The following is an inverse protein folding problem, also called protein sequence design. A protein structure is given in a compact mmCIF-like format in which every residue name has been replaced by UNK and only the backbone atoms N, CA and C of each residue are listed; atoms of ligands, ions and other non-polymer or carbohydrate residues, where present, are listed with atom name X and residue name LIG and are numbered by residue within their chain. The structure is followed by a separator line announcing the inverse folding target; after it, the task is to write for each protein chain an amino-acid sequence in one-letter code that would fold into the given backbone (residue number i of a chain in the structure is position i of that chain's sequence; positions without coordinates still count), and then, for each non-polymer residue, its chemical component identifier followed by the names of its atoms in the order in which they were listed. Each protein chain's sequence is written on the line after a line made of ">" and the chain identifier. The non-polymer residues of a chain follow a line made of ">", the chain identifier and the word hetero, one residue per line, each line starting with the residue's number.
data_IF_105186690905
#
_entry.id   IF_105186690905
#
_cell.length_a   1.000
_cell.length_b   1.000
_cell.length_c   1.000
_cell.angle_alpha   90.00
_cell.angle_beta   90.00
_cell.angle_gamma   90.00
#
_symmetry.space_group_name_H-M   'P 1'
#
loop_
_entity.id
_entity.type
_entity.pdbx_description
1 polymer ?
#
# COMPACT_ATOMS: atom_id res chain seq x y z
N UNK A 1 7.57 -14.82 -13.18
CA UNK A 1 7.53 -14.33 -12.24
C UNK A 1 8.99 -13.83 -12.00
N UNK A 2 10.14 -13.91 -12.96
CA UNK A 2 10.99 -13.60 -12.97
C UNK A 2 11.69 -11.97 -13.03
N UNK A 3 10.24 -11.16 -13.60
CA UNK A 3 9.98 -10.09 -13.34
C UNK A 3 9.86 -9.02 -11.84
N UNK A 4 8.49 -10.10 -11.26
CA UNK A 4 8.25 -9.58 -10.26
C UNK A 4 9.47 -9.91 -9.16
N UNK A 5 10.65 -11.14 -8.85
CA UNK A 5 11.81 -11.04 -7.87
C UNK A 5 12.78 -10.27 -8.17
N UNK A 6 12.68 -9.30 -10.03
CA UNK A 6 13.82 -8.95 -9.81
C UNK A 6 13.57 -7.42 -9.68
N UNK A 7 12.03 -6.98 -9.70
CA UNK A 7 11.27 -5.38 -8.87
C UNK A 7 11.63 -5.79 -7.42
N UNK A 8 11.36 -6.63 -6.63
CA UNK A 8 11.94 -7.39 -5.54
C UNK A 8 13.10 -6.89 -4.59
N UNK A 9 14.30 -7.36 -5.43
CA UNK A 9 15.66 -7.64 -6.02
C UNK A 9 16.14 -6.16 -5.80
N UNK A 10 15.55 -4.79 -6.22
CA UNK A 10 15.52 -3.79 -6.64
C UNK A 10 14.37 -2.79 -5.57
N UNK A 11 13.92 -3.44 -4.42
CA UNK A 11 13.11 -2.40 -3.16
C UNK A 11 12.07 -1.64 -4.33
N UNK A 12 11.68 -2.25 -4.96
CA UNK A 12 10.29 -2.13 -5.97
C UNK A 12 9.14 -2.35 -4.85
N UNK A 13 8.14 -1.44 -4.90
CA UNK A 13 6.18 -1.92 -4.30
C UNK A 13 5.43 -1.76 -4.79
N UNK A 14 4.23 -2.64 -5.09
CA UNK A 14 3.49 -2.35 -5.80
C UNK A 14 2.06 -2.50 -4.69
N UNK A 15 1.62 -1.21 -5.54
CA UNK A 15 0.72 -0.61 -4.79
C UNK A 15 -1.21 -1.25 -4.98
N UNK A 16 -1.69 -1.38 -3.73
CA UNK A 16 -3.06 -2.05 -3.91
C UNK A 16 -3.99 -1.46 -3.42
N UNK A 17 -4.57 -0.14 -4.45
CA UNK A 17 -5.95 0.75 -4.15
C UNK A 17 -7.07 -0.36 -3.45
N UNK A 18 -7.60 -0.23 -2.11
CA UNK A 18 -8.40 -1.38 -2.03
C UNK A 18 -9.61 -0.44 -2.36
N UNK A 19 -10.47 0.89 -2.55
CA UNK A 19 -11.63 1.22 -2.97
C UNK A 19 -12.15 0.43 -3.68
N UNK A 20 -11.81 -0.23 -5.03
CA UNK A 20 -12.76 -1.27 -6.17
C UNK A 20 -13.61 -2.41 -4.60
N UNK A 21 -12.55 -2.75 -3.96
CA UNK A 21 -13.28 -3.74 -3.05
C UNK A 21 -14.79 -3.08 -2.03
N UNK A 22 -14.76 -1.99 -2.28
CA UNK A 22 -15.97 -1.82 -1.74
C UNK A 22 -17.22 -0.99 -2.40
N UNK A 23 -16.65 -1.45 -3.52
CA UNK A 23 -17.65 -0.83 -4.94
C UNK A 23 -19.00 -2.11 -5.09
N UNK A 24 -18.91 -2.21 -6.67
CA UNK A 24 -19.60 -3.55 -6.76
C UNK A 24 -19.29 -4.87 -7.09
N UNK A 25 -20.45 -5.35 -7.36
CA UNK A 25 -20.15 -7.18 -7.07
C UNK A 25 -18.75 -7.50 -7.99
N UNK A 26 -18.75 -7.02 -9.10
CA UNK A 26 -17.41 -7.14 -10.13
C UNK A 26 -16.22 -6.37 -9.70
N UNK A 27 -15.72 -5.32 -8.77
CA UNK A 27 -15.18 -4.61 -8.90
C UNK A 27 -14.31 -5.47 -7.43
N UNK A 28 -15.28 -6.07 -6.71
CA UNK A 28 -14.87 -6.87 -5.56
C UNK A 28 -14.53 -8.22 -6.15
N UNK A 29 -15.30 -8.64 -7.16
CA UNK A 29 -14.39 -9.85 -7.69
C UNK A 29 -13.22 -9.73 -8.63
N UNK A 30 -13.27 -8.71 -9.11
CA UNK A 30 -11.33 -8.63 -9.94
C UNK A 30 -10.11 -7.88 -8.71
N UNK A 31 -11.21 -7.31 -7.98
CA UNK A 31 -9.59 -6.52 -6.31
C UNK A 31 -9.47 -8.04 -6.00
N UNK A 32 -10.16 -8.65 -5.36
CA UNK A 32 -10.03 -10.06 -4.68
C UNK A 32 -9.10 -11.22 -5.70
N UNK A 33 -9.28 -11.12 -6.96
CA UNK A 33 -8.63 -12.24 -7.50
C UNK A 33 -7.27 -11.65 -7.90
N UNK A 34 -7.04 -10.02 -8.38
CA UNK A 34 -6.03 -9.88 -8.75
C UNK A 34 -4.70 -9.50 -7.60
N UNK A 35 -5.89 -8.98 -6.34
CA UNK A 35 -4.72 -9.19 -5.00
C UNK A 35 -4.15 -10.33 -5.05
N UNK A 36 -5.07 -11.39 -4.52
CA UNK A 36 -4.65 -12.86 -4.47
C UNK A 36 -3.84 -12.83 -5.18
N UNK A 37 -3.22 -12.99 -6.80
CA UNK A 37 -2.44 -13.42 -7.36
C UNK A 37 -0.97 -12.42 -6.91
N UNK A 38 -1.35 -11.17 -7.02
CA UNK A 38 -0.01 -10.50 -6.75
C UNK A 38 0.63 -11.07 -5.14
N UNK A 39 -0.39 -11.18 -3.90
CA UNK A 39 0.05 -11.76 -2.61
C UNK A 39 0.93 -12.90 -3.35
N UNK A 40 0.26 -14.17 -3.92
CA UNK A 40 0.91 -14.85 -4.23
C UNK A 40 2.36 -15.17 -5.20
N UNK A 41 2.42 -14.49 -5.66
CA UNK A 41 3.60 -14.14 -7.03
C UNK A 41 4.46 -13.07 -6.19
N UNK A 42 4.00 -12.17 -5.07
CA UNK A 42 5.41 -11.51 -4.39
C UNK A 42 5.94 -12.28 -3.29
N UNK A 43 4.90 -13.46 -2.22
CA UNK A 43 4.71 -14.36 -1.43
C UNK A 43 4.60 -13.35 -0.25
N UNK A 44 3.07 -12.05 -0.36
CA UNK A 44 3.05 -11.01 0.67
C UNK A 44 4.28 -10.12 1.25
N UNK A 45 5.50 -9.58 0.36
CA UNK A 45 6.43 -8.80 0.25
C UNK A 45 5.93 -7.86 -0.48
N UNK A 46 6.58 -6.53 -0.21
CA UNK A 46 6.82 -5.35 -1.48
C UNK A 46 5.43 -5.04 -1.84
N UNK A 47 4.38 -5.32 -0.91
CA UNK A 47 3.13 -4.51 -1.19
C UNK A 47 2.84 -3.13 -0.11
N UNK A 48 2.32 -2.19 -0.62
CA UNK A 48 1.69 -1.00 -0.18
C UNK A 48 0.12 -1.23 -0.38
N UNK A 49 -1.16 -1.06 1.01
CA UNK A 49 -2.08 -0.40 0.89
C UNK A 49 -2.13 0.98 0.53
N UNK A 50 -3.02 1.38 -0.43
CA UNK A 50 -3.68 3.04 -0.20
C UNK A 50 -5.03 2.60 -0.35
N UNK A 51 -5.97 3.91 -0.45
CA UNK A 51 -7.37 4.22 -0.42
C UNK A 51 -7.59 4.04 -2.48
N UNK A 52 -6.65 4.71 -2.89
CA UNK A 52 -7.03 5.49 -4.13
C UNK A 52 -8.65 6.13 -4.07
N UNK A 53 -9.13 6.48 -3.45
CA UNK A 53 -10.65 6.75 -2.85
C UNK A 53 -10.72 8.41 -3.33
N UNK A 54 -12.07 8.47 -4.30
CA UNK A 54 -12.03 10.13 -5.07
C UNK A 54 -13.13 10.93 -3.78
N UNK A 55 -13.61 10.28 -3.22
CA UNK A 55 -14.36 10.35 -1.88
C UNK A 55 -13.83 10.34 -0.62
N UNK A 56 -14.41 10.75 0.39
CA UNK A 56 -13.85 10.81 1.74
C UNK A 56 -14.87 9.52 2.41
N UNK A 57 -15.91 9.30 1.88
CA UNK A 57 -16.83 8.23 2.35
C UNK A 57 -16.11 6.37 1.98
N UNK A 58 -15.58 6.78 0.80
CA UNK A 58 -14.60 5.59 1.23
C UNK A 58 -13.15 5.34 1.59
N UNK A 59 -12.78 6.10 2.41
CA UNK A 59 -12.00 5.65 3.52
C UNK A 59 -12.08 4.83 4.57
N UNK A 60 -10.99 4.23 5.29
CA UNK A 60 -11.35 3.34 5.75
C UNK A 60 -10.56 3.44 6.97
N UNK A 61 -10.58 2.51 8.42
CA UNK A 61 -9.58 2.39 9.02
C UNK A 61 -8.24 2.01 8.91
N UNK A 62 -7.30 2.13 9.26
CA UNK A 62 -5.95 1.30 8.69
C UNK A 62 -6.08 -0.52 9.33
N UNK A 63 -6.64 -0.74 10.32
CA UNK A 63 -7.20 -1.70 10.75
C UNK A 63 -8.34 -2.63 9.56
N UNK A 64 -9.47 -1.75 9.02
CA UNK A 64 -10.21 -2.71 8.56
C UNK A 64 -9.47 -3.28 6.90
N UNK A 65 -8.18 -1.90 6.50
CA UNK A 65 -6.81 -2.39 5.93
C UNK A 65 -6.84 -3.45 5.49
N UNK A 66 -5.98 -3.85 7.13
CA UNK A 66 -5.59 -5.52 7.35
C UNK A 66 -6.39 -6.18 7.31
N UNK A 67 -7.65 -5.91 7.56
CA UNK A 67 -8.68 -7.33 6.93
C UNK A 67 -8.54 -7.83 6.00
N UNK A 68 -9.22 -6.40 5.02
CA UNK A 68 -9.22 -6.51 3.45
C UNK A 68 -7.55 -7.23 2.88
N UNK A 69 -6.61 -6.81 3.27
CA UNK A 69 -5.03 -7.62 2.98
C UNK A 69 -5.14 -9.49 3.82
N UNK A 70 -5.64 -9.86 4.93
CA UNK A 70 -6.17 -11.15 5.07
C UNK A 70 -7.01 -11.44 4.27
N UNK A 71 -7.75 -10.95 3.90
CA UNK A 71 -9.31 -11.55 2.59
C UNK A 71 -8.37 -11.72 1.56
N UNK A 72 -7.41 -11.41 1.36
CA UNK A 72 -6.41 -11.05 -0.31
C UNK A 72 -5.63 -12.04 -0.01
N UNK A 73 -5.04 -12.50 1.32
CA UNK A 73 -4.40 -14.09 1.52
C UNK A 73 -3.40 -13.86 2.07
N UNK A 74 -2.93 -12.24 2.49
CA UNK A 74 -1.71 -12.06 3.55
C UNK A 74 -1.73 -12.41 4.84
N UNK A 75 -0.72 -12.56 5.64
CA UNK A 75 -1.04 -13.21 6.94
C UNK A 75 -0.78 -11.35 7.61
N UNK A 76 -1.51 -11.70 8.92
CA UNK A 76 -1.19 -10.48 9.73
C UNK A 76 -0.53 -9.38 9.29
N UNK A 77 0.81 -9.88 9.96
CA UNK A 77 2.09 -9.46 10.05
C UNK A 77 2.38 -8.86 8.62
N UNK A 78 2.48 -9.52 7.53
CA UNK A 78 2.17 -8.83 5.89
C UNK A 78 1.33 -7.54 5.87
N UNK A 79 0.00 -7.68 6.21
CA UNK A 79 -0.47 -7.01 5.63
C UNK A 79 -0.82 -5.53 6.60
N UNK A 80 0.31 -5.80 7.94
CA UNK A 80 0.45 -4.42 9.09
C UNK A 80 1.42 -4.01 8.30
N UNK A 81 2.60 -5.26 7.37
CA UNK A 81 3.70 -4.34 7.47
C UNK A 81 3.67 -3.54 5.70
N UNK A 82 2.46 -4.10 4.79
CA UNK A 82 1.90 -3.22 3.54
C UNK A 82 1.09 -1.52 4.17
N UNK A 83 1.07 -1.69 5.58
CA UNK A 83 -0.09 0.04 5.82
C UNK A 83 0.96 0.34 6.52
N UNK A 84 2.23 0.24 7.18
CA UNK A 84 3.34 1.29 7.91
C UNK A 84 4.35 1.18 7.50
N UNK A 85 5.43 -0.36 7.30
CA UNK A 85 7.04 0.17 7.36
C UNK A 85 7.28 -0.46 5.51
N UNK A 86 6.55 -0.94 5.01
CA UNK A 86 6.71 -0.67 3.66
C UNK A 86 6.25 0.51 3.01
N UNK A 87 5.41 1.55 3.43
CA UNK A 87 4.81 2.81 3.03
C UNK A 87 6.50 3.84 3.58
N UNK A 88 7.21 3.67 4.20
CA UNK A 88 8.50 4.35 5.12
C UNK A 88 9.14 4.12 3.93
N UNK A 89 9.57 2.55 3.75
CA UNK A 89 10.28 1.98 2.58
C UNK A 89 10.62 2.80 1.12
N UNK A 90 8.96 2.97 0.84
CA UNK A 90 8.59 3.42 -0.40
C UNK A 90 9.05 4.89 -0.34
N UNK A 91 9.17 5.82 0.66
CA UNK A 91 9.25 7.17 1.08
C UNK A 91 11.01 6.81 0.81
N UNK A 92 11.73 6.09 1.56
CA UNK A 92 13.21 6.33 1.56
C UNK A 92 13.74 6.03 -0.11
N UNK A 93 12.92 4.92 -0.56
CA UNK A 93 13.64 4.54 -1.89
C UNK A 93 13.33 5.83 -3.00
N UNK A 94 11.88 6.77 -2.43
CA UNK A 94 11.92 7.84 -3.38
C UNK A 94 12.75 9.11 -3.70
N UNK A 95 13.14 9.31 -2.09
CA UNK A 95 14.23 10.02 -1.25
C UNK A 95 15.67 9.48 -2.34
N UNK A 96 15.91 8.34 -2.28
CA UNK A 96 16.84 7.82 -2.88
C UNK A 96 17.66 8.42 -4.20
N UNK A 97 16.35 8.33 -5.24
CA UNK A 97 16.12 8.67 -6.44
C UNK A 97 15.88 10.12 -6.68
N UNK A 98 16.05 11.21 -5.38
CA UNK A 98 15.53 12.25 -5.64
C UNK A 98 17.29 12.97 -5.37
N UNK A 99 18.11 12.13 -5.18
CA UNK A 99 19.56 12.37 -4.29
C UNK A 99 19.83 12.48 -3.45
N UNK A 100 18.85 12.00 -2.25
CA UNK A 100 19.49 12.70 -1.06
C UNK A 100 19.84 11.39 -0.13
N UNK A 101 20.46 11.00 -0.69
CA UNK A 101 21.66 9.88 0.01
C UNK A 101 21.53 10.40 1.72
N UNK A 102 21.39 9.92 2.81
CA UNK A 102 21.13 9.72 3.80
C UNK A 102 20.68 10.99 4.60
N UNK A 103 19.75 11.68 3.85
CA UNK A 103 18.69 12.38 4.17
C UNK A 103 17.58 12.21 4.41
N UNK A 104 16.28 13.09 5.54
CA UNK A 104 14.95 12.67 5.00
C UNK A 104 14.53 13.96 4.69
N UNK A 105 13.66 14.30 3.57
CA UNK A 105 13.01 15.81 3.36
C UNK A 105 11.92 16.13 4.54
N UNK A 106 12.43 16.93 5.51
CA UNK A 106 11.31 17.32 5.81
C UNK A 106 10.43 18.94 5.23
N UNK A 107 8.68 18.46 5.03
CA UNK A 107 8.37 19.76 4.69
C UNK A 107 7.82 20.28 6.21
N UNK A 108 8.06 21.65 6.30
CA UNK A 108 7.69 22.48 7.30
C UNK A 108 5.46 22.44 7.26
N UNK A 109 4.76 21.22 7.55
CA UNK A 109 3.46 21.77 7.51
C UNK A 109 3.07 22.80 8.62
N UNK A 110 2.48 23.88 7.71
CA UNK A 110 1.47 25.10 8.70
C UNK A 110 0.78 24.13 9.16
N UNK A 111 0.62 24.46 10.88
CA UNK A 111 -0.26 23.82 11.99
C UNK A 111 -1.83 23.74 11.43
N UNK A 112 -2.65 22.88 10.85
CA UNK A 112 -3.78 22.92 10.42
C UNK A 112 -4.44 23.50 11.78
N UNK A 113 -4.87 24.83 11.58
CA UNK A 113 -5.80 25.48 12.73
C UNK A 113 -7.44 24.36 12.65
N UNK A 114 -7.42 23.84 13.16
CA UNK A 114 -8.95 23.54 13.52
C UNK A 114 -9.79 24.78 13.75
N UNK A 115 -10.62 24.94 12.30
CA UNK A 115 -11.56 26.00 12.29
C UNK A 115 -12.97 25.30 13.51
N UNK A 116 -13.20 25.86 14.53
CA UNK A 116 -14.16 25.78 15.60
C UNK A 116 -15.80 25.55 14.27
#
# INVERSE_FOLDING_TARGET
>A
MFQIAAAIKRSIYFEITYTPCLGDAAGRRYFFSNASNLVRLTGGKHLVFSSGATRDILLRSPYDIVTIGLLAGLKYGQALDAISTSCLAVLEHADKRRGLAGGVMVEATEDVAMKD
#
